data_IF_140893994128
#
_entry.id   IF_140893994128
#
_cell.length_a   1.000
_cell.length_b   1.000
_cell.length_c   1.000
_cell.angle_alpha   90.00
_cell.angle_beta   90.00
_cell.angle_gamma   90.00
#
_symmetry.space_group_name_H-M   'P 1'
#
loop_
_entity.id
_entity.type
_entity.pdbx_description
1 polymer ?
#
# COMPACT_ATOMS: atom_id res chain seq x y z
N UNK A 1 -10.21 9.18 -24.84
CA UNK A 1 -9.40 10.05 -23.03
C UNK A 1 -8.34 10.17 -22.17
N UNK A 2 -7.61 8.79 -22.74
CA UNK A 2 -7.00 7.97 -21.90
C UNK A 2 -5.73 7.97 -22.01
N UNK A 3 -4.79 9.02 -22.21
CA UNK A 3 -3.42 9.21 -22.05
C UNK A 3 -2.86 10.30 -20.81
N UNK A 4 -3.52 10.36 -19.63
CA UNK A 4 -3.13 11.43 -18.69
C UNK A 4 -2.59 10.55 -17.24
N UNK A 5 -2.18 9.01 -18.03
CA UNK A 5 -1.19 9.01 -16.59
C UNK A 5 0.28 8.12 -16.66
N UNK A 6 0.61 8.32 -18.18
CA UNK A 6 1.58 8.03 -18.71
C UNK A 6 2.79 8.54 -19.19
N UNK A 7 2.99 9.93 -18.94
CA UNK A 7 4.07 10.30 -19.12
C UNK A 7 4.24 11.58 -17.96
N UNK A 8 3.90 11.40 -17.09
CA UNK A 8 3.17 12.13 -15.56
C UNK A 8 5.64 12.33 -15.32
N UNK A 9 5.95 13.13 -15.64
CA UNK A 9 6.87 14.22 -14.75
C UNK A 9 6.68 14.28 -13.35
N UNK A 10 6.88 13.98 -12.47
CA UNK A 10 6.87 13.87 -10.83
C UNK A 10 5.65 15.55 -10.79
N UNK A 11 4.36 15.02 -10.68
CA UNK A 11 3.99 16.24 -10.81
C UNK A 11 3.96 16.75 -8.98
N UNK A 12 4.35 17.70 -9.22
CA UNK A 12 4.17 18.91 -7.69
C UNK A 12 2.87 18.62 -7.08
N UNK A 13 2.56 17.58 -6.21
CA UNK A 13 1.71 17.66 -5.49
C UNK A 13 1.88 18.62 -4.49
N UNK A 14 1.10 19.58 -4.23
CA UNK A 14 1.11 20.56 -3.00
C UNK A 14 1.17 20.07 -1.52
N UNK A 15 1.96 19.73 -0.54
CA UNK A 15 2.04 19.14 0.44
C UNK A 15 2.42 17.93 0.49
N UNK A 16 2.68 17.19 -0.55
CA UNK A 16 3.78 16.34 -0.51
C UNK A 16 5.13 15.97 -0.92
N UNK A 17 5.93 16.03 0.04
CA UNK A 17 7.17 16.02 0.01
C UNK A 17 8.13 14.82 -0.09
N UNK A 18 8.47 14.46 -0.98
CA UNK A 18 9.22 12.95 -1.58
C UNK A 18 10.40 13.12 -1.50
N UNK A 19 11.68 12.15 -0.71
CA UNK A 19 13.00 11.81 -0.63
C UNK A 19 12.69 10.54 -1.36
N UNK A 20 13.80 10.47 -2.62
CA UNK A 20 13.72 8.74 -2.91
C UNK A 20 15.31 8.64 -3.04
N UNK A 21 15.90 7.35 -2.87
CA UNK A 21 17.65 7.10 -3.33
C UNK A 21 17.21 5.66 -2.94
N UNK A 22 17.43 4.85 -4.11
CA UNK A 22 17.63 3.59 -4.42
C UNK A 22 16.64 2.27 -4.02
N UNK A 23 15.24 3.03 -4.13
CA UNK A 23 14.07 2.27 -3.75
C UNK A 23 13.93 2.35 -2.59
N UNK A 24 14.51 3.00 -1.55
CA UNK A 24 13.73 3.83 -0.60
C UNK A 24 13.57 4.94 -0.57
N UNK A 25 12.00 5.13 -0.66
CA UNK A 25 11.02 6.70 -0.28
C UNK A 25 10.69 7.12 1.10
N UNK A 26 10.61 8.10 0.87
CA UNK A 26 10.19 8.93 2.58
C UNK A 26 9.46 10.21 1.55
N UNK A 27 7.92 9.51 2.35
CA UNK A 27 6.94 10.86 1.99
C UNK A 27 6.82 11.98 3.51
N UNK A 28 6.47 12.95 3.20
CA UNK A 28 5.71 13.63 4.20
C UNK A 28 4.84 14.68 3.58
N UNK A 29 3.40 14.03 4.27
CA UNK A 29 2.21 14.49 3.91
C UNK A 29 2.31 15.99 4.73
N UNK A 30 2.64 17.05 4.48
CA UNK A 30 2.52 18.16 5.46
C UNK A 30 1.58 18.44 5.51
N UNK A 31 0.62 18.57 4.79
CA UNK A 31 -0.98 18.88 4.51
C UNK A 31 -1.60 17.99 3.99
N UNK A 32 -3.09 18.01 3.79
CA UNK A 32 -4.30 17.24 3.09
C UNK A 32 -4.23 17.86 2.10
N UNK A 33 -3.51 18.12 1.14
CA UNK A 33 -4.36 19.12 -0.21
C UNK A 33 -5.10 19.38 -0.96
N UNK A 34 -5.44 20.12 -1.86
CA UNK A 34 -6.97 19.52 -2.55
C UNK A 34 -6.31 18.91 -3.69
N UNK A 35 -4.93 18.91 -4.06
CA UNK A 35 -4.43 17.78 -4.83
C UNK A 35 -4.18 16.42 -4.36
N UNK A 36 -4.13 16.21 -3.16
CA UNK A 36 -4.21 15.10 -2.49
C UNK A 36 -5.63 14.30 -2.72
N UNK A 37 -6.47 15.26 -1.77
CA UNK A 37 -7.93 14.87 -2.07
C UNK A 37 -8.34 14.75 -3.22
N UNK A 38 -8.15 15.46 -4.33
CA UNK A 38 -8.61 15.34 -5.85
C UNK A 38 -7.91 13.87 -6.60
N UNK A 39 -6.56 13.52 -5.79
CA UNK A 39 -6.18 12.33 -6.16
C UNK A 39 -6.72 10.75 -5.44
N UNK A 40 -7.15 11.47 -3.93
CA UNK A 40 -8.02 10.08 -3.36
C UNK A 40 -9.23 9.94 -3.84
N UNK A 41 -10.36 11.00 -4.60
CA UNK A 41 -11.34 10.35 -5.28
C UNK A 41 -11.04 9.98 -6.54
N UNK A 42 -10.16 10.52 -7.37
CA UNK A 42 -9.95 9.58 -8.55
C UNK A 42 -9.62 8.11 -8.33
N UNK A 43 -8.74 7.65 -7.13
CA UNK A 43 -8.42 6.75 -7.10
C UNK A 43 -8.77 5.97 -5.81
N UNK A 44 -9.80 6.59 -5.39
CA UNK A 44 -10.92 5.34 -4.42
C UNK A 44 -11.50 4.11 -5.03
N UNK A 45 -12.05 4.70 -5.91
CA UNK A 45 -12.72 2.98 -6.36
C UNK A 45 -11.81 2.09 -6.87
N UNK A 46 -10.78 2.67 -7.14
CA UNK A 46 -9.83 1.44 -7.95
C UNK A 46 -8.77 0.66 -7.09
N UNK A 47 -8.70 1.37 -5.69
CA UNK A 47 -8.12 0.62 -4.64
C UNK A 47 -8.72 -0.02 -4.17
N UNK A 48 -10.41 0.41 -3.79
CA UNK A 48 -10.95 -0.44 -3.01
C UNK A 48 -11.44 -1.85 -4.05
N UNK A 49 -11.57 -1.44 -5.11
CA UNK A 49 -12.28 -2.30 -6.16
C UNK A 49 -11.31 -3.00 -7.03
N UNK A 50 -10.48 -2.26 -7.09
CA UNK A 50 -9.46 -2.70 -8.63
C UNK A 50 -9.72 -2.40 -9.64
N UNK A 51 -8.82 -1.86 -10.85
CA UNK A 51 -8.65 -1.32 -11.71
C UNK A 51 -10.00 -1.91 -12.53
N UNK A 52 -10.35 -2.93 -12.83
CA UNK A 52 -11.60 -3.62 -14.02
C UNK A 52 -12.42 -2.87 -13.48
N UNK A 53 -12.81 -3.00 -12.24
CA UNK A 53 -14.32 -2.69 -11.66
C UNK A 53 -14.56 -1.17 -11.70
N UNK A 54 -13.53 -0.39 -11.31
CA UNK A 54 -13.61 1.47 -11.45
C UNK A 54 -14.13 1.60 -12.79
N UNK A 55 -13.38 0.49 -14.39
CA UNK A 55 -13.53 1.37 -15.48
C UNK A 55 -14.71 0.73 -15.97
N UNK A 56 -15.02 -0.85 -15.65
CA UNK A 56 -16.49 -1.25 -16.59
C UNK A 56 -17.63 -1.75 -15.64
N UNK A 57 -17.54 -1.41 -14.40
CA UNK A 57 -18.54 -1.36 -13.72
C UNK A 57 -18.88 -0.11 -13.12
N UNK A 58 -18.37 0.99 -13.75
CA UNK A 58 -18.33 2.13 -13.21
C UNK A 58 -20.10 2.99 -12.47
N UNK A 59 -20.97 2.19 -12.98
CA UNK A 59 -22.55 2.43 -12.46
C UNK A 59 -22.53 1.59 -10.85
N UNK A 60 -21.63 0.49 -10.68
CA UNK A 60 -21.78 -0.19 -9.26
C UNK A 60 -20.88 0.15 -8.75
N UNK A 61 -19.77 0.38 -8.63
CA UNK A 61 -18.68 0.88 -7.93
C UNK A 61 -18.73 2.61 -8.69
N UNK A 62 -19.40 3.19 -8.18
CA UNK A 62 -19.01 4.74 -7.63
C UNK A 62 -18.62 4.98 -6.42
N UNK A 63 -18.26 6.20 -7.00
CA UNK A 63 -17.07 7.13 -5.53
C UNK A 63 -17.81 7.01 -4.49
N UNK A 64 -19.53 7.61 -4.68
CA UNK A 64 -20.09 7.74 -3.49
C UNK A 64 -20.72 6.17 -2.81
N UNK A 65 -20.77 5.99 -3.43
CA UNK A 65 -21.02 3.90 -2.76
C UNK A 65 -19.57 3.55 -2.13
N UNK A 66 -18.62 3.35 -2.77
CA UNK A 66 -16.98 3.32 -2.19
C UNK A 66 -17.12 3.70 -0.84
N UNK A 67 -16.91 5.26 -1.07
CA UNK A 67 -16.66 6.34 0.00
C UNK A 67 -17.74 5.63 1.35
N UNK A 68 -19.00 5.55 0.72
CA UNK A 68 -19.95 5.19 1.93
C UNK A 68 -19.65 3.94 3.04
N UNK A 69 -19.68 2.77 1.49
CA UNK A 69 -18.78 1.15 2.06
C UNK A 69 -17.66 1.37 3.00
N UNK A 70 -16.44 2.40 2.59
CA UNK A 70 -15.38 2.56 3.29
C UNK A 70 -15.70 3.08 4.86
N UNK A 71 -16.24 4.20 4.83
CA UNK A 71 -16.48 5.21 5.83
C UNK A 71 -17.43 3.98 7.14
N UNK A 72 -18.52 2.85 6.70
CA UNK A 72 -19.37 1.97 7.25
C UNK A 72 -17.87 0.95 7.87
N UNK A 73 -17.46 0.84 6.86
CA UNK A 73 -15.96 -0.49 7.45
C UNK A 73 -14.78 0.84 9.01
N UNK A 74 -15.50 2.02 8.68
CA UNK A 74 -14.03 2.71 9.47
C UNK A 74 -14.80 3.38 10.89
N UNK A 75 -16.46 3.19 10.76
CA UNK A 75 -17.12 3.82 11.99
C UNK A 75 -16.57 3.08 13.02
N UNK A 76 -17.07 2.06 13.30
CA UNK A 76 -17.23 0.97 14.20
C UNK A 76 -15.44 0.57 14.60
N UNK A 77 -14.51 1.12 14.47
CA UNK A 77 -12.58 1.03 14.73
C UNK A 77 -12.46 1.62 15.38
N UNK A 78 -12.15 0.90 16.55
CA UNK A 78 -11.04 1.23 17.74
C UNK A 78 -10.15 2.50 16.87
N UNK A 79 -9.29 3.22 17.90
CA UNK A 79 -8.44 4.10 17.14
C UNK A 79 -7.59 3.90 16.45
N UNK A 80 -6.84 2.42 16.58
CA UNK A 80 -5.37 2.55 16.32
C UNK A 80 -5.98 1.39 15.15
N UNK A 81 -7.15 0.81 15.04
CA UNK A 81 -7.86 0.36 13.11
C UNK A 81 -7.94 1.47 12.72
N UNK A 82 -8.49 2.40 13.16
CA UNK A 82 -8.62 3.49 12.02
C UNK A 82 -7.45 4.12 11.44
N UNK A 83 -6.24 4.04 12.56
CA UNK A 83 -4.88 4.57 11.79
C UNK A 83 -4.44 3.64 10.93
N UNK A 84 -4.27 2.16 11.05
CA UNK A 84 -3.77 1.03 9.87
C UNK A 84 -4.59 1.24 8.54
N UNK A 85 -6.11 1.32 8.93
CA UNK A 85 -6.90 1.73 7.42
C UNK A 85 -6.35 2.70 6.67
N UNK A 86 -6.72 4.03 7.59
CA UNK A 86 -6.24 5.31 6.58
C UNK A 86 -4.86 4.67 6.19
N UNK A 87 -3.64 4.32 6.96
CA UNK A 87 -2.20 4.28 6.71
C UNK A 87 -2.66 3.61 5.49
N UNK A 88 -3.08 2.26 5.37
CA UNK A 88 -2.56 1.49 4.44
C UNK A 88 -3.49 2.46 2.85
N UNK A 89 -4.70 2.62 3.50
CA UNK A 89 -5.42 3.90 2.10
C UNK A 89 -4.09 4.65 1.49
N UNK A 90 -3.29 5.72 2.60
CA UNK A 90 -2.50 6.54 2.15
C UNK A 90 -1.22 6.06 1.50
N UNK A 91 -0.93 4.85 2.03
CA UNK A 91 0.01 4.10 0.73
C UNK A 91 -0.38 3.67 -0.22
N UNK A 92 -2.04 3.08 -0.49
CA UNK A 92 -2.38 2.60 -1.88
C UNK A 92 -2.31 3.85 -2.95
N UNK A 93 -2.61 5.04 -2.23
CA UNK A 93 -2.89 6.35 -2.82
C UNK A 93 -1.08 7.19 -3.22
N UNK A 94 -0.18 6.69 -2.25
CA UNK A 94 1.02 7.76 -2.53
C UNK A 94 1.94 6.62 -3.32
N UNK A 95 1.94 5.18 -3.22
CA UNK A 95 3.00 4.49 -3.64
C UNK A 95 2.86 4.23 -5.33
N UNK A 96 1.75 4.69 -6.11
CA UNK A 96 1.95 4.74 -7.21
C UNK A 96 2.39 6.19 -7.71
N UNK A 97 2.02 7.24 -7.02
CA UNK A 97 2.46 8.25 -7.42
C UNK A 97 4.20 9.00 -7.22
N UNK A 98 4.71 7.94 -6.31
CA UNK A 98 5.85 8.07 -5.81
C UNK A 98 7.22 7.01 -6.40
N UNK A 99 6.51 5.70 -6.29
CA UNK A 99 7.20 4.86 -6.84
C UNK A 99 7.31 4.44 -8.51
N UNK A 100 7.95 5.05 -9.11
CA UNK A 100 7.86 5.11 -11.07
C UNK A 100 7.39 3.84 -11.40
N UNK A 101 6.19 3.06 -12.14
CA UNK A 101 6.18 2.18 -12.74
C UNK A 101 5.49 1.01 -11.88
N UNK A 102 5.01 1.30 -10.19
CA UNK A 102 4.56 0.84 -9.64
C UNK A 102 3.13 0.67 -9.68
N UNK A 103 2.22 -0.11 -10.02
CA UNK A 103 0.72 -0.13 -10.36
C UNK A 103 0.11 -1.33 -9.04
N UNK A 104 -1.21 -0.42 -8.74
CA UNK A 104 -1.70 -1.43 -7.89
C UNK A 104 -2.44 -2.60 -8.61
N UNK A 105 -2.30 -4.21 -8.45
CA UNK A 105 -2.95 -4.88 -9.14
C UNK A 105 -3.67 -5.76 -8.04
N UNK A 106 -3.96 -5.00 -6.65
CA UNK A 106 -4.90 -6.30 -5.76
C UNK A 106 -6.26 -5.31 -5.81
N UNK A 107 -7.10 -5.72 -4.59
CA UNK A 107 -8.24 -4.78 -4.53
C UNK A 107 -8.07 -5.17 -2.58
N UNK A 108 -8.31 -3.79 -2.00
CA UNK A 108 -8.32 -3.20 -0.86
C UNK A 108 -9.28 -3.72 -0.40
N UNK A 109 -10.71 -3.58 -0.45
CA UNK A 109 -11.46 -4.49 0.09
C UNK A 109 -11.21 -5.44 0.07
N UNK A 110 -11.47 -6.50 1.45
CA UNK A 110 -12.00 -7.79 1.74
C UNK A 110 -13.54 -7.66 0.94
N UNK A 111 -13.65 -8.71 0.87
CA UNK A 111 -15.01 -9.36 -0.07
C UNK A 111 -15.98 -10.03 0.34
N UNK A 112 -15.59 -11.45 2.17
CA UNK A 112 -15.79 -11.92 2.83
C UNK A 112 -16.38 -11.60 3.94
N UNK A 113 -16.10 -10.48 4.17
CA UNK A 113 -15.98 -9.93 5.36
C UNK A 113 -15.80 -8.47 5.79
N UNK A 114 -16.51 -7.66 6.25
CA UNK A 114 -16.31 -6.61 6.52
C UNK A 114 -15.07 -5.73 7.17
N UNK A 115 -14.27 -6.87 7.37
CA UNK A 115 -12.84 -6.38 7.81
C UNK A 115 -11.98 -6.82 6.68
N UNK A 116 -11.14 -5.29 7.00
CA UNK A 116 -9.89 -5.01 5.52
C UNK A 116 -8.81 -6.31 5.60
N UNK A 117 -8.60 -7.21 7.01
CA UNK A 117 -7.12 -7.54 6.87
C UNK A 117 -7.48 -9.10 6.64
N UNK A 118 -7.36 -9.85 5.62
CA UNK A 118 -7.00 -11.13 5.18
C UNK A 118 -5.37 -11.13 4.11
N UNK A 119 -4.45 -11.54 4.49
CA UNK A 119 -3.39 -11.84 3.10
C UNK A 119 -2.14 -10.81 3.33
N UNK A 120 -1.34 -10.31 2.23
CA UNK A 120 -0.61 -9.08 1.86
C UNK A 120 -1.56 -7.98 2.29
N UNK A 121 -1.13 -7.17 2.32
CA UNK A 121 -1.32 -5.51 3.04
C UNK A 121 -1.82 -5.08 1.66
N UNK A 122 -1.48 -5.66 -0.20
CA UNK A 122 -1.35 -5.28 -1.03
C UNK A 122 -0.35 -5.53 -1.79
N UNK A 123 -0.92 -6.08 -3.05
CA UNK A 123 -0.13 -6.73 -4.47
C UNK A 123 -0.21 -5.63 -5.50
N UNK A 124 0.96 -5.34 -6.21
CA UNK A 124 1.31 -4.66 -6.71
C UNK A 124 2.50 -5.23 -8.19
N UNK A 125 1.97 -4.65 -9.28
CA UNK A 125 3.34 -5.07 -10.60
C UNK A 125 3.95 -3.73 -10.38
N UNK A 126 5.52 -4.55 -11.15
CA UNK A 126 6.67 -3.34 -11.51
C UNK A 126 7.16 -3.88 -12.61
N UNK A 127 7.21 -3.83 -14.07
CA UNK A 127 8.54 -4.34 -14.87
C UNK A 127 8.30 -6.12 -15.07
N UNK A 128 7.09 -5.98 -14.92
CA UNK A 128 6.45 -8.10 -15.41
C UNK A 128 6.31 -8.64 -13.87
N UNK A 129 6.69 -7.83 -12.98
CA UNK A 129 6.87 -8.76 -11.63
C UNK A 129 5.96 -8.48 -10.27
N UNK A 130 5.62 -9.07 -9.83
CA UNK A 130 4.44 -9.38 -8.60
C UNK A 130 5.63 -8.73 -7.30
N UNK A 131 4.99 -7.39 -6.97
CA UNK A 131 5.12 -6.85 -5.54
C UNK A 131 4.36 -7.20 -4.43
N UNK A 132 4.89 -7.32 -3.01
CA UNK A 132 3.80 -7.69 -2.08
C UNK A 132 4.29 -6.83 -0.68
N UNK A 133 3.25 -6.00 -0.40
CA UNK A 133 3.06 -5.26 0.84
C UNK A 133 3.04 -5.74 1.69
N UNK A 134 3.98 -5.52 2.95
CA UNK A 134 3.21 -5.36 4.49
C UNK A 134 3.84 -3.94 4.95
N UNK A 135 2.75 -3.61 5.57
CA UNK A 135 2.73 -1.73 6.37
C UNK A 135 2.30 -2.56 8.39
N UNK A 136 2.99 -1.62 8.31
CA UNK A 136 3.22 -1.00 10.32
C UNK A 136 2.51 0.56 10.09
N UNK A 137 1.62 0.76 10.69
CA UNK A 137 1.12 1.86 11.00
C UNK A 137 1.35 2.41 12.65
N UNK A 138 1.48 3.80 13.10
CA UNK A 138 1.53 3.95 14.26
C UNK A 138 1.12 5.16 14.51
N UNK A 139 0.88 5.66 15.66
CA UNK A 139 0.45 7.22 16.02
C UNK A 139 1.62 7.00 16.88
N UNK A 140 2.40 8.34 16.94
CA UNK A 140 3.47 9.07 17.53
C UNK A 140 3.35 10.51 18.56
N UNK A 141 3.62 10.59 19.54
CA UNK A 141 3.15 11.63 20.64
C UNK A 141 4.41 11.88 21.05
N UNK A 142 5.69 11.31 21.52
CA UNK A 142 6.72 11.26 21.59
C UNK A 142 7.70 10.62 21.78
N UNK A 143 8.97 10.92 22.01
CA UNK A 143 10.12 10.19 21.62
C UNK A 143 10.77 10.70 19.90
N UNK A 144 11.69 9.82 19.30
CA UNK A 144 12.34 9.65 17.86
C UNK A 144 10.77 8.95 16.90
N UNK A 145 10.87 10.13 16.27
CA UNK A 145 9.72 9.59 15.01
C UNK A 145 10.81 8.51 13.98
N UNK A 146 12.10 8.46 14.24
CA UNK A 146 12.83 7.53 13.34
C UNK A 146 12.94 6.42 13.82
N UNK A 147 13.24 6.18 15.27
CA UNK A 147 13.00 5.21 15.92
C UNK A 147 11.62 4.10 15.66
N UNK A 148 10.67 5.35 15.75
CA UNK A 148 9.22 4.29 15.14
C UNK A 148 9.05 3.49 14.25
N UNK A 149 9.86 4.55 13.21
CA UNK A 149 9.37 4.59 11.59
C UNK A 149 10.60 3.13 11.32
N UNK A 150 11.85 3.48 11.89
CA UNK A 150 12.64 2.14 11.66
C UNK A 150 11.96 0.70 12.11
N UNK A 151 11.49 0.67 13.46
CA UNK A 151 10.85 -0.70 14.04
C UNK A 151 10.00 -1.06 13.69
N UNK A 152 8.60 -0.24 13.31
CA UNK A 152 7.81 -0.65 12.26
C UNK A 152 8.11 -1.26 10.89
N UNK A 153 8.82 -0.86 10.16
CA UNK A 153 9.58 -1.41 8.76
C UNK A 153 10.31 -2.60 9.38
N UNK A 154 10.78 -2.57 10.63
CA UNK A 154 11.64 -3.63 10.89
C UNK A 154 10.27 -4.82 11.18
N UNK A 155 9.31 -4.65 12.02
CA UNK A 155 7.94 -5.52 12.14
C UNK A 155 7.42 -6.16 11.10
N UNK A 156 7.42 -5.37 9.66
CA UNK A 156 6.78 -5.34 8.75
C UNK A 156 7.77 -6.10 7.59
N UNK A 157 9.21 -6.43 7.87
CA UNK A 157 9.96 -6.99 7.38
C UNK A 157 9.77 -8.13 7.92
N UNK A 158 9.86 -8.77 9.14
CA UNK A 158 9.50 -9.42 9.84
C UNK A 158 8.60 -10.55 9.81
N UNK A 159 7.09 -9.73 9.41
CA UNK A 159 5.88 -10.39 9.31
C UNK A 159 5.78 -10.57 8.06
N UNK A 160 6.58 -10.12 6.88
CA UNK A 160 6.40 -10.64 5.72
C UNK A 160 7.43 -12.33 5.47
N UNK A 161 8.75 -11.69 5.78
CA UNK A 161 9.64 -12.69 5.63
C UNK A 161 8.41 -13.94 6.54
N UNK A 162 7.81 -14.12 7.98
CA UNK A 162 7.43 -15.24 8.03
C UNK A 162 5.97 -15.83 7.08
N UNK A 163 5.43 -14.18 6.64
CA UNK A 163 4.55 -14.98 5.93
C UNK A 163 4.86 -15.98 4.41
N UNK A 164 5.88 -15.49 3.91
CA UNK A 164 6.40 -15.89 2.63
C UNK A 164 7.49 -17.25 2.96
N UNK A 165 7.52 -17.26 3.97
CA UNK A 165 8.04 -18.94 4.65
C UNK A 165 6.90 -19.77 4.93
N UNK A 166 5.86 -19.30 5.00
CA UNK A 166 4.55 -20.02 5.97
C UNK A 166 4.00 -20.92 4.83
N UNK A 167 3.52 -21.94 5.65
CA UNK A 167 2.52 -22.95 4.58
C UNK A 167 1.12 -21.92 4.75
N UNK A 168 1.00 -20.93 4.62
CA UNK A 168 -0.34 -20.49 4.46
C UNK A 168 -1.10 -20.32 3.30
N UNK A 169 -1.53 -20.79 2.47
CA UNK A 169 -2.04 -20.68 0.88
C UNK A 169 -3.20 -19.50 1.32
N UNK A 170 -3.81 -19.43 2.10
CA UNK A 170 -4.57 -18.63 2.12
C UNK A 170 -4.48 -17.27 1.75
N UNK A 171 -2.86 -16.67 1.95
CA UNK A 171 -2.34 -15.38 1.67
C UNK A 171 -2.52 -15.42 0.17
N UNK A 172 -2.14 -16.36 -0.34
CA UNK A 172 -2.02 -16.32 -1.58
C UNK A 172 -3.33 -16.64 -2.75
N UNK A 173 -4.07 -17.11 -2.06
CA UNK A 173 -5.39 -17.17 -2.74
C UNK A 173 -6.43 -15.96 -2.80
N UNK A 174 -6.12 -15.50 -1.18
CA UNK A 174 -6.62 -13.86 -1.51
C UNK A 174 -6.08 -13.10 -2.21
N UNK A 175 -4.74 -13.29 -2.82
CA UNK A 175 -3.88 -12.32 -3.32
C UNK A 175 -4.26 -12.59 -4.77
N UNK A 176 -4.53 -13.63 -5.44
CA UNK A 176 -4.87 -14.42 -6.76
C UNK A 176 -6.28 -13.71 -6.90
N UNK A 177 -7.35 -13.94 -5.54
CA UNK A 177 -8.87 -13.48 -6.19
C UNK A 177 -8.88 -11.99 -6.50
N UNK A 178 -7.88 -11.27 -5.52
CA UNK A 178 -8.44 -9.91 -5.32
C UNK A 178 -7.41 -9.71 -6.78
N UNK A 179 -6.50 -10.35 -7.54
CA UNK A 179 -5.44 -10.07 -8.92
C UNK A 179 -6.67 -10.45 -10.10
N UNK A 180 -7.67 -11.40 -9.73
CA UNK A 180 -8.36 -11.42 -10.77
C UNK A 180 -9.03 -10.78 -11.23
N UNK A 181 -9.60 -10.21 -10.08
CA UNK A 181 -11.19 -9.14 -10.16
C UNK A 181 -10.34 -7.81 -10.77
N UNK A 182 -9.09 -7.33 -10.09
CA UNK A 182 -8.86 -6.25 -10.56
C UNK A 182 -8.48 -6.02 -11.52
N UNK A 183 -7.67 -6.73 -12.55
CA UNK A 183 -7.09 -6.76 -14.06
C UNK A 183 -8.10 -7.69 -14.99
N UNK A 184 -8.27 -6.85 -15.83
CA UNK A 184 -8.33 -7.45 -17.40
C UNK A 184 -7.84 -8.29 -17.96
N UNK A 185 -8.67 -9.63 -18.84
CA UNK A 185 -7.65 -10.58 -19.79
C UNK A 185 -6.90 -9.59 -20.51
N UNK A 186 -5.70 -10.40 -20.17
CA UNK A 186 -4.12 -10.33 -20.93
C UNK A 186 -3.01 -11.22 -20.58
N UNK A 187 -1.96 -11.68 -21.72
CA UNK A 187 -1.11 -12.42 -21.45
C UNK A 187 -0.15 -11.59 -20.45
N UNK A 188 0.25 -10.59 -19.90
CA UNK A 188 0.73 -9.78 -18.98
C UNK A 188 -0.05 -10.48 -17.59
N UNK A 189 -1.45 -10.36 -17.46
CA UNK A 189 -2.44 -11.01 -16.73
C UNK A 189 -1.81 -12.49 -16.73
N UNK A 190 -2.11 -12.87 -17.30
CA UNK A 190 -1.48 -14.45 -17.37
C UNK A 190 -0.59 -14.92 -16.47
N UNK A 191 1.00 -14.10 -17.16
CA UNK A 191 2.18 -14.18 -16.24
C UNK A 191 2.31 -14.06 -15.01
N UNK A 192 1.27 -12.53 -14.61
CA UNK A 192 1.89 -12.21 -13.17
C UNK A 192 0.62 -13.13 -12.42
N UNK A 193 -0.54 -13.69 -12.72
CA UNK A 193 -1.26 -15.06 -12.59
C UNK A 193 -0.32 -16.06 -11.78
N UNK A 194 0.70 -16.35 -12.79
CA UNK A 194 1.39 -17.66 -12.76
C UNK A 194 2.75 -17.48 -11.49
N UNK A 195 2.93 -16.12 -11.27
CA UNK A 195 3.44 -16.00 -10.40
C UNK A 195 3.18 -15.86 -9.20
N UNK A 196 1.64 -15.43 -9.11
CA UNK A 196 0.75 -15.84 -7.69
C UNK A 196 0.74 -17.26 -7.32
N UNK A 197 0.23 -17.97 -8.33
CA UNK A 197 -0.12 -19.60 -8.30
C UNK A 197 1.03 -19.98 -7.78
N UNK A 198 2.32 -20.02 -8.34
CA UNK A 198 3.68 -20.53 -8.24
C UNK A 198 3.69 -20.15 -6.61
N UNK A 199 3.58 -19.03 -6.13
CA UNK A 199 3.83 -19.04 -4.57
C UNK A 199 2.95 -19.89 -3.87
N UNK A 200 1.15 -20.14 -4.21
CA UNK A 200 0.43 -20.80 -3.67
C UNK A 200 0.85 -22.07 -3.80
N UNK A 201 1.47 -22.26 -4.51
CA UNK A 201 1.95 -24.03 -4.87
C UNK A 201 3.22 -24.35 -3.72
N UNK A 202 3.81 -23.23 -3.70
CA UNK A 202 5.41 -23.34 -2.72
C UNK A 202 4.74 -23.41 -1.67
N UNK A 203 3.89 -22.21 -0.84
CA UNK A 203 3.73 -22.62 0.72
C UNK A 203 2.38 -24.13 0.47
N UNK A 204 1.87 -24.40 -0.30
CA UNK A 204 0.93 -25.93 0.20
C UNK A 204 1.98 -27.07 -0.04
N UNK A 205 3.38 -26.85 -0.77
CA UNK A 205 4.16 -28.06 -0.27
C UNK A 205 5.12 -28.00 0.97
N UNK A 206 5.77 -26.75 0.82
CA UNK A 206 6.94 -26.83 1.85
C UNK A 206 6.90 -25.64 2.42
N UNK A 207 6.02 -24.57 2.14
CA UNK A 207 6.21 -22.93 2.78
C UNK A 207 7.72 -22.92 1.62
N UNK A 208 7.48 -21.32 0.87
CA UNK A 208 8.23 -20.39 0.54
C UNK A 208 9.56 -19.86 0.91
N UNK A 209 10.70 -19.71 -0.05
CA UNK A 209 11.45 -18.34 0.51
C UNK A 209 11.02 -16.94 0.24
N UNK A 210 11.55 -16.38 1.14
CA UNK A 210 11.37 -14.95 0.95
C UNK A 210 12.17 -14.17 -0.11
N UNK A 211 13.24 -14.96 -0.28
CA UNK A 211 14.41 -14.82 -1.46
C UNK A 211 14.11 -14.51 -3.02
N UNK A 212 12.83 -14.74 -3.18
CA UNK A 212 12.54 -15.51 -4.74
C UNK A 212 11.32 -14.55 -4.32
N UNK A 213 10.96 -13.26 -3.39
CA UNK A 213 9.91 -12.35 -3.95
C UNK A 213 10.31 -10.94 -3.56
N UNK A 214 10.04 -10.19 -4.35
CA UNK A 214 9.51 -9.00 -4.33
C UNK A 214 9.08 -8.33 -3.35
N UNK A 215 9.83 -6.97 -2.50
CA UNK A 215 8.79 -6.91 -1.19
C UNK A 215 8.47 -5.35 -1.18
N UNK A 216 7.97 -4.73 -0.55
CA UNK A 216 7.62 -3.39 -0.76
C UNK A 216 7.14 -3.18 1.27
N UNK A 217 7.93 -2.79 1.98
CA UNK A 217 8.12 -2.43 3.48
C UNK A 217 7.34 -1.21 3.44
N UNK A 218 5.67 -1.05 4.44
CA UNK A 218 5.54 0.19 4.60
C UNK A 218 5.85 0.64 6.16
N UNK A 219 5.39 2.44 6.09
CA UNK A 219 5.71 2.38 7.95
C UNK A 219 5.09 3.70 8.04
N UNK A 220 3.15 3.88 7.87
CA UNK A 220 2.42 5.18 8.10
C UNK A 220 2.30 5.58 9.20
N UNK A 221 2.93 6.57 9.64
CA UNK A 221 3.47 7.18 11.18
C UNK A 221 2.72 8.69 11.75
N UNK A 222 1.58 8.63 12.43
CA UNK A 222 0.80 9.29 12.34
C UNK A 222 0.78 10.32 13.93
N UNK A 223 1.15 11.97 13.60
CA UNK A 223 1.54 12.34 14.85
C UNK A 223 2.48 13.34 14.40
N UNK A 224 2.91 14.65 14.83
CA UNK A 224 3.56 15.61 14.30
C UNK A 224 4.20 15.78 13.25
N UNK A 225 4.76 16.74 12.59
CA UNK A 225 5.82 16.50 11.69
C UNK A 225 7.08 17.11 12.12
N UNK A 226 8.07 16.65 11.94
CA UNK A 226 9.44 16.65 12.75
C UNK A 226 9.46 17.65 11.52
N UNK A 227 10.96 19.28 11.84
CA UNK A 227 11.66 19.23 10.60
C UNK A 227 11.84 18.24 9.38
N UNK A 228 12.23 18.73 8.42
CA UNK A 228 11.85 18.11 7.40
C UNK A 228 13.50 17.34 6.95
N UNK A 229 13.96 16.46 8.18
CA UNK A 229 14.97 15.04 8.09
C UNK A 229 14.12 13.76 8.28
N UNK A 230 14.39 13.93 6.57
CA UNK A 230 14.14 12.35 6.29
C UNK A 230 15.57 11.61 6.99
N UNK A 231 15.59 10.62 7.50
CA UNK A 231 17.20 10.01 7.55
C UNK A 231 17.60 9.36 6.72
N UNK A 232 19.07 9.75 6.85
CA UNK A 232 19.82 8.70 6.98
C UNK A 232 19.53 7.39 7.46
N UNK A 233 19.28 7.17 8.55
CA UNK A 233 19.00 5.83 9.55
C UNK A 233 17.92 5.34 8.60
N UNK A 234 16.66 5.81 7.98
CA UNK A 234 15.54 4.58 6.95
C UNK A 234 16.73 4.66 5.75
N UNK A 235 17.56 5.22 4.92
CA UNK A 235 18.39 4.91 3.87
C UNK A 235 19.46 3.79 4.32
N UNK A 236 20.31 3.33 5.60
CA UNK A 236 20.55 3.18 6.17
C UNK A 236 20.41 1.58 6.47
N UNK A 237 18.87 1.81 6.81
CA UNK A 237 17.69 0.35 6.68
C UNK A 237 17.76 -0.28 5.88
N UNK A 238 17.47 0.39 4.86
CA UNK A 238 16.94 -0.26 3.93
C UNK A 238 18.30 -0.66 3.34
N UNK A 239 19.47 -0.13 3.19
CA UNK A 239 20.84 -0.66 2.67
C UNK A 239 21.10 -2.02 3.64
N UNK A 240 20.66 -1.78 4.89
CA UNK A 240 21.35 -3.50 5.90
C UNK A 240 20.39 -4.68 5.07
N UNK A 241 19.08 -4.42 5.11
CA UNK A 241 17.91 -5.12 4.74
C UNK A 241 18.34 -5.52 3.33
N UNK A 242 18.77 -4.91 2.56
CA UNK A 242 19.28 -5.43 1.04
C UNK A 242 20.25 -6.02 0.95
N UNK A 243 21.28 -5.85 1.90
CA UNK A 243 22.85 -6.67 2.68
C UNK A 243 22.82 -8.14 3.08
N UNK A 244 21.68 -8.00 3.69
CA UNK A 244 20.93 -9.19 4.53
C UNK A 244 20.63 -10.19 3.24
N UNK A 245 20.41 -9.65 2.41
CA UNK A 245 19.43 -10.56 0.76
C UNK A 245 18.50 -11.65 1.52
N UNK A 246 17.42 -10.98 2.34
CA UNK A 246 16.14 -11.85 2.73
C UNK A 246 15.25 -11.93 1.57
N UNK A 247 15.06 -10.57 0.60
CA UNK A 247 14.15 -10.79 -0.37
C UNK A 247 14.71 -10.87 -1.67
N UNK A 248 13.78 -10.58 -2.68
CA UNK A 248 14.77 -10.39 -4.16
C UNK A 248 15.16 -9.36 -4.98
N UNK A 249 13.72 -8.42 -4.22
CA UNK A 249 14.08 -7.07 -4.31
C UNK A 249 13.10 -6.71 -3.28
N UNK A 250 13.67 -4.69 -3.00
CA UNK A 250 13.07 -4.06 -2.31
C UNK A 250 12.48 -2.83 -2.24
N UNK A 251 11.65 -2.42 -1.84
CA UNK A 251 11.28 -0.93 -1.44
C UNK A 251 10.62 -0.76 -0.27
N UNK A 252 11.33 0.57 0.23
CA UNK A 252 10.88 1.00 1.61
C UNK A 252 10.40 2.19 1.49
N UNK A 253 9.20 2.49 1.96
CA UNK A 253 8.07 3.36 2.42
C UNK A 253 7.38 3.88 3.35
N UNK A 254 8.53 4.80 3.93
CA UNK A 254 8.13 5.64 4.99
C UNK A 254 7.03 6.80 4.36
N UNK A 255 6.03 7.12 4.83
CA UNK A 255 5.12 8.15 5.37
C UNK A 255 4.70 8.39 6.30
N UNK A 256 5.14 9.98 6.82
CA UNK A 256 4.83 10.74 8.02
C UNK A 256 3.59 11.85 7.33
N UNK A 257 2.62 11.93 8.45
CA UNK A 257 1.66 13.00 8.36
C UNK A 257 1.34 13.35 9.73
N UNK A 258 0.61 14.63 9.91
CA UNK A 258 0.45 15.33 11.21
C UNK A 258 -0.59 14.36 11.84
N UNK A 259 -2.01 14.02 11.19
CA UNK A 259 -2.78 13.43 12.16
C UNK A 259 -3.49 12.79 10.90
N UNK A 260 -4.12 11.52 11.17
CA UNK A 260 -5.20 10.79 10.81
C UNK A 260 -6.55 11.49 10.69
N UNK A 261 -7.13 12.03 11.72
CA UNK A 261 -8.15 12.91 11.76
C UNK A 261 -8.41 13.89 10.05
N UNK A 262 -7.44 14.15 9.96
CA UNK A 262 -7.82 15.32 8.94
C UNK A 262 -8.24 14.24 7.56
N UNK A 263 -7.55 13.37 7.35
CA UNK A 263 -8.29 12.49 6.03
C UNK A 263 -9.33 12.15 6.63
N UNK A 264 -9.61 11.19 8.01
CA UNK A 264 -11.12 10.49 7.94
C UNK A 264 -11.96 12.31 7.88
N UNK A 265 -11.91 13.61 8.55
CA UNK A 265 -12.33 14.57 8.02
C UNK A 265 -12.64 14.61 6.59
N UNK A 266 -12.00 14.68 6.04
CA UNK A 266 -12.14 14.93 4.25
C UNK A 266 -13.24 13.96 3.85
N UNK A 267 -12.86 12.40 4.25
CA UNK A 267 -13.70 11.83 3.82
C UNK A 267 -15.25 11.67 4.50
N UNK A 268 -15.62 11.49 5.46
CA UNK A 268 -16.82 12.51 6.02
C UNK A 268 -17.59 13.32 5.54
N UNK A 269 -16.94 14.55 5.41
CA UNK A 269 -17.34 15.69 4.53
C UNK A 269 -17.65 15.43 3.26
N UNK A 270 -17.04 14.80 2.01
CA UNK A 270 -17.27 14.14 1.17
C UNK A 270 -18.84 13.31 1.33
N UNK A 271 -19.13 12.38 2.21
CA UNK A 271 -20.19 11.70 2.26
C UNK A 271 -21.40 12.34 2.44
N UNK A 272 -21.41 13.67 3.13
CA UNK A 272 -22.52 14.57 3.77
C UNK A 272 -23.21 15.06 2.56
#
# INVERSE_FOLDING_TARGET
MINCLLEKARRFIKGLKVNESNNCVVCIIEEFSEELENSLRECLVRICHGKSRAEDEAEFYTYKRTLGEFLSRLSNKEEDMKVGMIGELLIHLVLPMTCQRMDSVGIYFNLEEANIKKGFDGTYKRDGEIWLLESKSGSWNKGDITVMTTSHLHAAKRDIAGKLKSKRTTLWQNALNGFSIANKPSDEKRALEAILKGGYMKAEASGGDAKEHNVILAAPIFGGIPPAVISESIVALHATILKANIFKNLVVLAIQKTTVEKVIKFLQTEAS
#
